data_IF_445279269545
#
_entry.id   IF_445279269545
#
_cell.length_a   1.000
_cell.length_b   1.000
_cell.length_c   1.000
_cell.angle_alpha   90.00
_cell.angle_beta   90.00
_cell.angle_gamma   90.00
#
_symmetry.space_group_name_H-M   'P 1'
#
loop_
_entity.id
_entity.type
_entity.pdbx_description
1 polymer ?
#
# COMPACT_ATOMS: atom_id res chain seq x y z
N UNK A 1 -11.40 -0.63 5.22
CA UNK A 1 -10.03 -1.84 5.58
C UNK A 1 -9.18 -0.80 5.61
N UNK A 2 -8.52 -0.42 6.66
CA UNK A 2 -7.21 0.11 7.35
C UNK A 2 -6.62 -0.82 8.12
N UNK A 3 -5.55 -1.22 7.58
CA UNK A 3 -4.38 -2.52 8.16
C UNK A 3 -3.34 -2.01 8.12
N UNK A 4 -2.22 -2.44 9.19
CA UNK A 4 -1.05 -2.32 9.23
C UNK A 4 -0.28 -3.75 8.74
N UNK A 5 0.45 -3.97 7.68
CA UNK A 5 1.25 -4.73 7.25
C UNK A 5 2.61 -4.72 8.25
N UNK A 6 3.05 -5.37 9.39
CA UNK A 6 4.48 -5.11 9.76
C UNK A 6 5.52 -6.20 8.82
N UNK A 7 6.50 -5.55 9.05
CA UNK A 7 8.06 -6.31 8.69
C UNK A 7 7.52 -6.72 7.46
N UNK A 8 6.75 -5.95 6.43
CA UNK A 8 7.09 -6.50 5.40
C UNK A 8 8.42 -6.00 4.27
N UNK A 9 9.43 -5.48 4.95
CA UNK A 9 10.34 -5.52 4.05
C UNK A 9 11.44 -5.23 5.39
N UNK A 10 12.72 -6.82 5.54
CA UNK A 10 13.39 -6.76 6.59
C UNK A 10 14.53 -5.85 5.96
N UNK A 11 15.46 -5.53 7.19
CA UNK A 11 16.61 -4.23 7.46
C UNK A 11 17.13 -4.43 5.98
N UNK A 12 17.59 -5.96 5.57
CA UNK A 12 18.40 -5.82 3.86
C UNK A 12 17.78 -5.55 3.03
N UNK A 13 16.44 -5.91 2.96
CA UNK A 13 15.94 -5.28 2.35
C UNK A 13 15.46 -3.63 1.92
N UNK A 14 15.40 -3.11 3.28
CA UNK A 14 15.41 -1.44 3.30
C UNK A 14 16.67 -0.96 2.66
N UNK A 15 17.43 -1.73 3.30
CA UNK A 15 19.03 -0.73 3.02
C UNK A 15 19.30 -1.16 1.31
N UNK A 16 18.56 -2.15 0.50
CA UNK A 16 18.85 -2.35 -0.71
C UNK A 16 17.82 -1.30 -1.28
N UNK A 17 16.96 -1.30 -0.91
CA UNK A 17 15.98 -0.50 -1.61
C UNK A 17 16.41 1.26 -1.15
N UNK A 18 16.74 1.44 -0.03
CA UNK A 18 17.27 2.89 0.32
C UNK A 18 18.66 3.46 -0.37
N UNK A 19 19.25 2.41 -0.97
CA UNK A 19 20.57 2.11 -1.85
C UNK A 19 20.41 2.87 -3.12
N UNK A 20 19.48 2.27 -4.10
CA UNK A 20 18.49 2.47 -5.02
C UNK A 20 17.87 3.62 -5.31
N UNK A 21 17.24 3.79 -4.12
CA UNK A 21 16.74 5.63 -4.17
C UNK A 21 17.14 6.93 -4.43
N UNK A 22 18.17 6.68 -2.96
CA UNK A 22 19.00 7.97 -2.44
C UNK A 22 19.67 8.26 -3.16
N UNK A 23 20.24 7.38 -4.44
CA UNK A 23 21.24 7.79 -5.59
C UNK A 23 20.73 7.87 -6.80
N UNK A 24 19.19 7.68 -6.90
CA UNK A 24 18.35 8.46 -7.84
C UNK A 24 18.51 9.34 -8.02
N UNK A 25 17.96 10.53 -9.44
CA UNK A 25 17.80 12.47 -9.70
C UNK A 25 16.32 12.06 -8.60
N UNK A 26 15.77 12.58 -7.94
CA UNK A 26 14.53 12.79 -7.12
C UNK A 26 13.88 14.42 -7.65
N UNK A 27 12.97 14.72 -8.54
CA UNK A 27 12.19 15.54 -9.18
C UNK A 27 10.99 15.97 -8.33
N UNK A 28 10.45 17.17 -8.64
CA UNK A 28 9.20 17.72 -8.38
C UNK A 28 7.90 16.62 -8.85
N UNK A 29 7.77 16.22 -7.25
CA UNK A 29 6.78 15.40 -7.51
C UNK A 29 5.21 15.80 -8.16
N UNK A 30 4.93 17.13 -8.46
CA UNK A 30 3.70 17.33 -9.44
C UNK A 30 3.91 17.01 -10.63
N UNK A 31 4.83 16.04 -10.99
CA UNK A 31 5.40 15.54 -12.21
C UNK A 31 4.42 14.32 -13.03
N UNK A 32 3.38 13.59 -11.58
CA UNK A 32 3.29 12.95 -11.65
C UNK A 32 1.23 12.74 -11.24
N UNK A 33 0.97 13.73 -10.80
CA UNK A 33 -0.40 14.13 -10.14
C UNK A 33 -1.54 13.98 -11.03
N UNK A 34 -2.79 13.84 -10.77
CA UNK A 34 -3.73 14.00 -11.81
C UNK A 34 -4.18 15.68 -11.15
N UNK A 35 -5.14 16.03 -12.09
CA UNK A 35 -5.23 17.37 -12.19
C UNK A 35 -5.96 18.10 -10.27
N UNK A 36 -6.35 17.21 -9.66
CA UNK A 36 -6.78 18.02 -8.42
C UNK A 36 -5.87 17.49 -7.35
N UNK A 37 -5.25 16.60 -7.76
CA UNK A 37 -3.45 16.76 -6.47
C UNK A 37 -2.44 17.31 -6.85
N UNK A 38 -2.26 17.75 -8.03
CA UNK A 38 -1.42 18.63 -8.17
C UNK A 38 -1.14 19.59 -7.39
N UNK A 39 -2.62 20.68 -7.33
CA UNK A 39 -3.16 21.58 -6.72
C UNK A 39 -2.42 21.60 -5.01
N UNK A 40 -2.50 20.24 -4.85
CA UNK A 40 -2.08 20.53 -3.71
C UNK A 40 -0.90 19.85 -2.55
N UNK A 41 -0.31 19.33 -3.43
CA UNK A 41 0.89 18.61 -3.44
C UNK A 41 2.11 19.26 -3.35
N UNK A 42 3.32 19.37 -2.60
CA UNK A 42 4.72 19.52 -2.61
C UNK A 42 5.45 18.42 -1.76
N UNK A 43 6.09 17.66 -2.64
CA UNK A 43 6.98 16.95 -2.23
C UNK A 43 8.64 16.14 -3.80
N UNK A 44 8.99 15.58 -3.29
CA UNK A 44 9.64 15.09 -4.51
C UNK A 44 9.22 13.71 -4.97
N UNK A 45 9.56 13.36 -6.00
CA UNK A 45 9.65 11.75 -6.38
C UNK A 45 10.67 11.42 -7.43
N UNK A 46 10.84 9.75 -7.57
CA UNK A 46 11.39 9.29 -8.53
C UNK A 46 10.37 9.30 -9.72
N UNK A 47 10.95 10.03 -11.30
CA UNK A 47 10.19 9.79 -12.60
C UNK A 47 10.12 8.23 -12.25
N UNK A 48 8.88 8.06 -12.85
CA UNK A 48 7.90 6.68 -13.01
C UNK A 48 8.81 5.24 -13.82
N UNK A 49 10.16 5.87 -14.99
CA UNK A 49 10.50 5.10 -15.51
C UNK A 49 12.18 4.93 -15.09
N UNK A 50 12.61 5.74 -14.49
CA UNK A 50 14.14 5.55 -13.66
C UNK A 50 14.16 4.07 -13.21
N UNK A 51 15.35 3.57 -14.05
CA UNK A 51 15.88 2.19 -13.69
C UNK A 51 15.74 1.75 -12.33
N UNK A 52 16.23 3.11 -11.39
CA UNK A 52 16.34 2.97 -10.14
C UNK A 52 14.75 2.79 -8.78
N UNK A 53 14.01 3.18 -9.40
CA UNK A 53 12.34 2.61 -9.21
C UNK A 53 11.94 1.87 -9.84
N UNK A 54 12.04 1.50 -10.39
CA UNK A 54 11.87 0.05 -11.71
C UNK A 54 12.87 -0.99 -10.68
N UNK A 55 14.00 -1.34 -10.15
CA UNK A 55 14.47 -2.16 -9.39
C UNK A 55 14.30 -2.05 -7.62
N UNK A 56 14.00 -1.09 -6.93
CA UNK A 56 13.66 -0.91 -5.85
C UNK A 56 12.15 -1.50 -5.69
N UNK A 57 11.26 -1.07 -6.52
CA UNK A 57 9.70 -1.14 -6.76
C UNK A 57 9.79 -3.16 -6.81
N UNK A 58 10.90 -3.53 -7.92
CA UNK A 58 10.94 -4.88 -7.92
C UNK A 58 10.95 -5.77 -6.28
N UNK A 59 11.75 -5.04 -5.54
CA UNK A 59 12.26 -5.89 -3.97
C UNK A 59 10.86 -5.61 -3.81
N UNK A 60 9.54 -4.34 -3.53
CA UNK A 60 8.65 -4.51 -3.05
C UNK A 60 8.14 -5.36 -3.37
N UNK A 61 7.51 -5.77 -4.45
CA UNK A 61 6.79 -6.81 -4.91
C UNK A 61 6.85 -7.80 -5.02
N UNK A 62 8.07 -8.16 -4.85
CA UNK A 62 8.51 -9.50 -4.45
C UNK A 62 8.62 -9.94 -2.85
N UNK A 63 8.36 -8.99 -1.85
CA UNK A 63 8.20 -8.91 -0.41
C UNK A 63 6.38 -9.18 -0.69
N UNK A 64 5.69 -8.26 -1.09
CA UNK A 64 4.35 -8.38 -0.84
C UNK A 64 3.93 -9.80 -1.11
N UNK A 65 4.76 -10.48 -2.35
CA UNK A 65 4.10 -12.03 -2.96
C UNK A 65 4.02 -12.61 -2.21
N UNK A 66 5.58 -12.93 -0.63
CA UNK A 66 5.67 -13.47 -0.17
C UNK A 66 4.89 -12.99 1.66
N UNK A 67 4.11 -12.38 1.27
CA UNK A 67 3.43 -11.85 2.64
C UNK A 67 2.20 -12.01 3.19
N UNK A 68 1.97 -13.66 3.57
CA UNK A 68 0.26 -13.80 4.05
C UNK A 68 -0.83 -12.58 4.07
N UNK A 69 -0.21 -12.01 5.15
CA UNK A 69 -1.39 -11.12 5.77
C UNK A 69 -1.95 -10.19 4.73
N UNK A 70 -0.83 -9.59 3.74
CA UNK A 70 -0.83 -8.99 2.31
C UNK A 70 -1.92 -9.48 1.63
N UNK A 71 -1.92 -10.64 1.06
CA UNK A 71 -2.08 -11.74 0.14
C UNK A 71 -3.98 -11.75 0.32
N UNK A 72 -3.99 -12.37 1.86
CA UNK A 72 -5.68 -12.41 2.52
C UNK A 72 -6.12 -10.99 2.61
N UNK A 73 -5.44 -10.03 2.74
CA UNK A 73 -6.17 -8.60 3.14
C UNK A 73 -6.72 -7.73 1.45
N UNK A 74 -5.48 -7.69 0.66
CA UNK A 74 -5.65 -7.57 -0.50
C UNK A 74 -6.58 -8.30 -2.16
N UNK A 75 -6.37 -9.26 -1.36
CA UNK A 75 -6.59 -10.22 -2.85
C UNK A 75 -6.35 -9.59 -3.93
N UNK A 76 -4.85 -9.37 -4.47
CA UNK A 76 -4.14 -8.33 -5.24
C UNK A 76 -4.72 -9.04 -6.87
N UNK A 77 -5.30 -8.68 -8.02
CA UNK A 77 -5.16 -9.15 -9.30
C UNK A 77 -3.99 -8.20 -9.90
N UNK A 78 -4.17 -6.75 -9.81
CA UNK A 78 -2.93 -6.04 -10.45
C UNK A 78 -2.22 -5.00 -9.86
N UNK A 79 -1.07 -4.96 -9.19
CA UNK A 79 -0.57 -3.92 -8.51
C UNK A 79 -0.10 -2.70 -9.78
N UNK A 80 -0.39 -1.57 -9.74
CA UNK A 80 0.26 -0.53 -10.43
C UNK A 80 1.92 -0.24 -10.13
N UNK A 81 2.80 0.08 -10.56
CA UNK A 81 4.14 -0.14 -10.14
C UNK A 81 4.33 0.76 -9.10
N UNK A 82 5.10 0.17 -8.12
CA UNK A 82 5.75 1.68 -6.71
C UNK A 82 6.34 2.49 -7.27
N UNK A 83 5.99 3.29 -6.59
CA UNK A 83 6.13 4.77 -7.22
C UNK A 83 7.35 4.85 -5.46
N UNK A 84 7.86 6.20 -5.46
CA UNK A 84 8.31 6.40 -4.52
C UNK A 84 8.54 8.19 -4.24
N UNK A 85 8.10 8.19 -3.00
CA UNK A 85 8.49 9.75 -3.00
C UNK A 85 9.24 10.43 -1.35
N UNK A 86 9.38 11.36 -1.34
CA UNK A 86 9.89 12.36 -0.53
C UNK A 86 9.34 13.39 0.56
N UNK A 87 9.00 13.67 2.05
CA UNK A 87 8.95 14.95 2.09
C UNK A 87 10.15 15.48 3.21
N UNK A 88 10.25 16.47 2.98
CA UNK A 88 10.99 17.25 3.88
C UNK A 88 10.75 19.20 4.07
N UNK A 89 11.31 19.97 5.16
CA UNK A 89 11.34 20.78 5.25
C UNK A 89 9.80 21.99 4.97
N UNK A 90 8.85 21.46 5.31
CA UNK A 90 7.19 21.86 5.54
C UNK A 90 6.30 21.61 4.01
N UNK A 91 7.06 20.37 2.94
CA UNK A 91 6.53 20.07 2.43
C UNK A 91 5.47 19.26 2.55
N UNK A 92 4.33 18.72 1.84
CA UNK A 92 3.43 18.16 2.75
C UNK A 92 2.03 17.93 1.36
N UNK A 93 1.34 16.95 1.47
CA UNK A 93 0.41 16.74 0.55
C UNK A 93 -1.37 17.05 0.88
N UNK A 94 -1.90 17.61 0.70
CA UNK A 94 -3.48 18.44 1.27
C UNK A 94 -4.36 17.45 0.78
N UNK A 95 -5.41 17.57 1.28
CA UNK A 95 -6.43 16.68 1.07
C UNK A 95 -6.82 15.99 -0.11
N UNK A 96 -7.17 14.84 -0.37
CA UNK A 96 -7.18 14.50 -1.75
C UNK A 96 -7.75 13.20 -1.78
N UNK A 97 -8.93 13.08 -2.81
CA UNK A 97 -9.00 11.36 -2.88
C UNK A 97 -8.21 10.65 -4.34
N UNK A 98 -8.16 9.33 -4.30
CA UNK A 98 -6.94 8.87 -5.67
C UNK A 98 -8.13 8.82 -6.68
N UNK A 99 -7.56 8.72 -8.29
CA UNK A 99 -8.40 8.55 -9.22
C UNK A 99 -8.66 7.26 -8.75
N UNK A 100 -10.29 6.72 -9.36
CA UNK A 100 -10.78 5.17 -9.31
C UNK A 100 -10.07 4.75 -10.52
N UNK A 101 -9.28 5.01 -11.44
CA UNK A 101 -8.60 4.45 -12.42
C UNK A 101 -7.01 4.96 -12.64
N UNK A 102 -5.65 4.09 -12.46
CA UNK A 102 -4.41 4.34 -12.86
C UNK A 102 -4.73 4.17 -14.25
N UNK A 103 -4.01 4.57 -14.41
CA UNK A 103 -3.16 4.42 -16.13
C UNK A 103 -1.64 4.76 -16.02
N UNK A 104 -0.74 4.01 -16.43
CA UNK A 104 0.97 4.18 -16.22
C UNK A 104 0.86 4.78 -18.02
N UNK A 105 1.11 5.94 -17.74
CA UNK A 105 2.05 6.37 -19.27
C UNK A 105 2.11 5.80 -19.86
N UNK A 106 2.35 5.61 -21.74
CA UNK A 106 2.65 5.15 -22.24
C UNK A 106 2.24 3.28 -22.63
N UNK A 107 2.20 2.55 -21.59
CA UNK A 107 2.08 1.71 -21.76
C UNK A 107 0.65 0.63 -21.70
N UNK A 108 -0.26 1.43 -22.11
CA UNK A 108 -1.81 1.22 -22.03
C UNK A 108 -2.32 0.09 -20.92
N UNK A 109 -1.21 -0.23 -19.72
CA UNK A 109 -1.44 -0.95 -18.25
C UNK A 109 -2.41 0.22 -17.35
N UNK A 110 -3.48 -0.30 -17.31
CA UNK A 110 -4.23 0.14 -16.26
C UNK A 110 -5.07 -0.58 -14.67
N UNK A 111 -5.49 0.00 -13.51
CA UNK A 111 -5.32 -0.47 -12.48
C UNK A 111 -6.64 0.17 -12.14
N UNK A 112 -7.70 -0.40 -12.08
CA UNK A 112 -9.03 0.40 -10.73
C UNK A 112 -8.54 0.53 -9.61
N UNK A 113 -8.08 1.85 -8.56
CA UNK A 113 -7.43 1.87 -8.04
C UNK A 113 -8.53 1.14 -6.65
N UNK A 114 -8.43 0.05 -6.06
CA UNK A 114 -9.41 -0.25 -5.23
C UNK A 114 -8.84 -0.45 -3.91
N UNK A 115 -7.67 -0.06 -3.93
CA UNK A 115 -6.68 -0.34 -2.57
C UNK A 115 -5.25 0.35 -3.21
N UNK A 116 -4.83 1.65 -2.08
CA UNK A 116 -4.18 2.17 -1.88
C UNK A 116 -3.15 2.03 -0.86
N UNK A 117 -1.33 1.42 -1.19
CA UNK A 117 -0.22 1.15 -0.27
C UNK A 117 0.40 2.14 0.01
N UNK A 118 1.00 2.30 1.13
CA UNK A 118 1.84 3.14 1.40
C UNK A 118 2.92 2.15 2.48
N UNK A 119 4.36 2.28 1.90
CA UNK A 119 5.31 1.26 2.85
C UNK A 119 6.45 2.32 3.50
N UNK A 120 6.86 2.28 4.37
CA UNK A 120 7.17 3.16 4.88
C UNK A 120 9.08 2.92 4.82
N UNK A 121 9.85 3.91 4.30
CA UNK A 121 11.64 3.79 4.30
C UNK A 121 12.21 4.04 5.26
N UNK A 122 11.45 5.08 6.09
CA UNK A 122 12.13 5.80 7.32
C UNK A 122 11.87 5.44 8.57
N UNK A 123 12.01 5.34 9.40
CA UNK A 123 11.75 5.41 10.63
C UNK A 123 10.48 6.44 11.29
N UNK A 124 10.04 6.49 12.17
CA UNK A 124 8.48 7.45 12.35
C UNK A 124 9.74 8.05 13.15
N UNK A 125 10.22 8.02 14.05
CA UNK A 125 11.78 9.18 14.82
C UNK A 125 12.58 9.77 14.06
N UNK A 126 12.79 9.13 12.94
CA UNK A 126 14.03 10.17 11.91
C UNK A 126 12.91 11.34 11.20
N UNK A 127 11.90 11.66 11.47
CA UNK A 127 11.34 12.99 11.16
C UNK A 127 10.44 13.29 11.69
N UNK A 128 9.72 14.94 12.30
CA UNK A 128 8.61 15.26 12.66
C UNK A 128 7.57 15.46 12.17
N UNK A 129 6.22 15.62 12.17
CA UNK A 129 5.30 15.44 11.07
C UNK A 129 5.22 14.00 10.40
N UNK A 130 4.46 14.90 9.32
CA UNK A 130 4.48 13.79 7.92
C UNK A 130 3.85 12.31 7.90
N UNK A 131 2.41 12.97 9.43
CA UNK A 131 1.79 11.81 9.37
C UNK A 131 1.14 11.77 7.96
N UNK A 132 0.59 10.16 7.87
CA UNK A 132 -0.24 10.21 6.99
C UNK A 132 -1.97 9.73 7.25
N UNK A 133 -3.13 11.06 6.86
CA UNK A 133 -4.09 11.39 7.90
C UNK A 133 -5.09 10.56 6.85
N UNK A 134 -5.49 9.81 7.26
CA UNK A 134 -7.13 8.98 6.50
C UNK A 134 -8.14 9.28 6.94
N UNK A 135 -9.12 9.67 6.42
CA UNK A 135 -10.17 9.73 7.52
C UNK A 135 -11.41 8.59 7.25
N UNK A 136 -12.00 8.21 7.58
CA UNK A 136 -12.70 7.36 7.88
C UNK A 136 -13.81 6.99 8.09
N UNK A 137 -14.82 6.68 8.13
CA UNK A 137 -16.80 6.67 8.64
C UNK A 137 -17.03 7.21 10.14
N UNK A 138 -15.53 6.26 10.67
CA UNK A 138 -15.79 6.49 12.43
C UNK A 138 -14.53 8.00 12.75
N UNK A 139 -13.95 8.41 12.03
CA UNK A 139 -13.13 9.59 12.47
C UNK A 139 -11.92 9.62 11.61
N UNK A 140 -10.80 10.51 11.73
CA UNK A 140 -9.61 10.56 11.68
C UNK A 140 -8.43 9.59 12.07
N UNK A 141 -7.74 8.78 11.28
CA UNK A 141 -6.46 7.78 11.60
C UNK A 141 -5.82 8.36 10.92
N UNK A 142 -4.49 8.52 12.24
CA UNK A 142 -3.42 9.20 11.31
C UNK A 142 -2.54 7.88 11.66
N UNK A 143 -1.42 7.38 10.75
CA UNK A 143 -0.55 6.85 10.71
C UNK A 143 0.63 7.21 9.86
N UNK A 144 2.06 6.74 10.77
CA UNK A 144 3.45 6.56 10.96
C UNK A 144 3.90 5.72 11.48
N UNK A 145 4.61 4.53 10.85
CA UNK A 145 4.89 3.40 11.02
C UNK A 145 6.17 3.07 10.62
N UNK A 146 7.04 1.78 11.58
CA UNK A 146 8.57 1.94 11.31
C UNK A 146 9.00 1.72 9.68
N UNK A 147 10.33 1.54 9.66
CA UNK A 147 10.75 1.64 8.50
C UNK A 147 10.26 -0.02 8.08
N UNK A 148 9.82 -0.43 6.80
CA UNK A 148 9.76 -2.19 6.34
C UNK A 148 8.31 -2.26 6.64
N UNK A 149 7.60 -1.38 7.44
CA UNK A 149 6.31 -1.53 7.19
C UNK A 149 5.58 -1.15 6.36
N UNK A 150 3.96 -1.25 6.43
CA UNK A 150 2.96 -0.80 5.47
C UNK A 150 2.19 -0.53 5.83
N UNK A 151 1.12 0.13 5.21
CA UNK A 151 -0.48 0.17 5.60
C UNK A 151 -1.06 0.09 4.24
N UNK A 152 -2.24 -0.59 4.07
CA UNK A 152 -3.48 -0.94 2.90
C UNK A 152 -4.67 -0.01 3.44
N UNK A 153 -5.01 0.81 2.57
CA UNK A 153 -6.16 1.41 2.91
C UNK A 153 -7.33 1.76 1.38
N UNK A 154 -8.45 1.89 1.62
CA UNK A 154 -9.29 2.17 0.40
C UNK A 154 -8.82 3.69 -0.38
N UNK A 155 -8.65 3.04 -1.26
CA UNK A 155 -7.89 4.46 -2.50
C UNK A 155 -9.35 5.54 -2.33
N UNK A 156 -10.67 4.98 -2.13
CA UNK A 156 -11.85 6.16 -2.03
C UNK A 156 -11.81 7.42 -0.73
N UNK A 157 -10.66 6.73 0.43
CA UNK A 157 -10.71 7.44 1.59
C UNK A 157 -10.07 9.03 1.00
N UNK A 158 -10.96 9.55 1.79
CA UNK A 158 -9.77 11.13 1.51
C UNK A 158 -8.83 10.86 2.66
N UNK A 159 -7.67 11.74 2.17
CA UNK A 159 -6.33 11.50 2.57
C UNK A 159 -5.44 12.88 2.47
N UNK A 160 -4.64 12.72 3.46
CA UNK A 160 -3.18 13.70 3.24
C UNK A 160 -2.05 13.27 3.68
N UNK A 161 -1.04 13.43 3.20
CA UNK A 161 0.46 13.50 4.22
C UNK A 161 0.56 14.91 5.29
N UNK A 162 0.35 14.92 6.26
CA UNK A 162 1.12 16.12 7.17
C UNK A 162 2.41 16.75 6.70
N UNK A 163 2.13 18.64 7.25
CA UNK A 163 3.84 18.93 6.55
C UNK A 163 4.61 18.35 7.59
N UNK A 164 5.86 18.02 6.65
CA UNK A 164 7.67 17.75 7.89
C UNK A 164 8.47 18.95 8.17
N UNK A 165 7.85 19.16 9.48
CA UNK A 165 8.48 20.01 10.29
C UNK A 165 9.99 19.54 10.53
N UNK A 166 10.37 18.57 10.78
CA UNK A 166 11.97 18.55 10.61
C UNK A 166 12.59 16.86 9.93
N UNK A 167 13.96 16.34 9.55
CA UNK A 167 14.26 15.87 8.66
C UNK A 167 13.32 15.47 7.70
N UNK A 168 13.12 14.10 6.79
CA UNK A 168 13.05 13.23 5.73
C UNK A 168 12.07 12.64 5.40
N UNK A 169 11.07 12.39 5.48
CA UNK A 169 10.06 11.24 5.24
C UNK A 169 10.76 10.64 4.01
N UNK A 170 10.59 9.35 3.50
CA UNK A 170 10.62 8.89 2.54
C UNK A 170 9.71 7.61 1.99
N UNK A 171 8.97 7.18 1.38
CA UNK A 171 8.22 5.96 1.32
C UNK A 171 7.98 5.65 -0.18
N UNK A 172 7.49 4.59 -0.26
CA UNK A 172 6.94 4.16 -1.20
C UNK A 172 5.36 3.91 -1.54
N UNK A 173 4.49 4.26 -2.72
CA UNK A 173 3.27 4.34 -2.53
C UNK A 173 2.90 4.22 -4.31
N UNK A 174 1.82 3.15 -3.76
CA UNK A 174 1.08 2.92 -4.97
C UNK A 174 -0.28 1.87 -5.10
N UNK A 175 -0.98 2.00 -5.95
CA UNK A 175 -2.17 1.49 -5.92
C UNK A 175 -2.75 -0.02 -6.37
N UNK A 176 -3.57 -1.03 -5.91
CA UNK A 176 -3.61 -1.88 -6.32
C UNK A 176 -5.58 -2.55 -7.08
N UNK A 177 -5.60 -3.12 -7.97
CA UNK A 177 -7.13 -3.98 -7.88
C UNK A 177 -6.75 -4.79 -7.59
N UNK A 178 -7.63 -5.57 -6.45
CA UNK A 178 -8.46 -6.50 -6.14
C UNK A 178 -9.18 -7.36 -7.22
N UNK A 179 -8.71 -8.81 -6.68
CA UNK A 179 -9.70 -9.66 -7.46
C UNK A 179 -11.27 -9.17 -6.82
N UNK A 180 -11.47 -8.90 -5.67
CA UNK A 180 -12.80 -8.83 -5.29
C UNK A 180 -13.06 -7.61 -5.09
N UNK A 181 -13.39 -6.50 -5.98
CA UNK A 181 -14.20 -5.53 -6.34
C UNK A 181 -15.06 -4.56 -4.50
N UNK A 182 -16.13 -5.31 -4.07
CA UNK A 182 -16.66 -5.00 -2.99
C UNK A 182 -15.80 -4.79 -1.54
N UNK A 183 -15.54 -3.79 -0.78
CA UNK A 183 -14.73 -3.34 -0.13
C UNK A 183 -15.63 -4.99 1.30
N UNK A 184 -16.64 -4.92 1.08
CA UNK A 184 -17.21 -5.41 2.71
C UNK A 184 -17.24 -6.74 2.23
N UNK A 185 -17.30 -7.58 0.84
CA UNK A 185 -16.68 -8.95 0.78
C UNK A 185 -15.28 -9.10 0.53
N UNK A 186 -14.96 -8.12 0.71
CA UNK A 186 -13.20 -8.42 0.87
C UNK A 186 -12.67 -8.20 2.22
N UNK A 187 -13.15 -7.72 3.26
CA UNK A 187 -13.56 -7.90 4.12
C UNK A 187 -13.82 -9.15 5.02
N UNK A 188 -14.97 -9.53 4.75
CA UNK A 188 -15.36 -10.85 5.12
C UNK A 188 -14.55 -11.96 4.84
N UNK A 189 -14.35 -12.19 3.49
CA UNK A 189 -13.39 -13.07 2.65
C UNK A 189 -11.96 -13.41 4.00
N UNK A 190 -11.63 -11.64 4.56
CA UNK A 190 -10.10 -11.72 5.13
C UNK A 190 -10.38 -11.69 6.69
N UNK A 191 -12.27 -12.06 7.27
CA UNK A 191 -12.28 -12.23 8.80
C UNK A 191 -12.15 -13.90 8.66
N UNK A 192 -12.71 -14.34 7.66
CA UNK A 192 -13.50 -15.70 7.20
C UNK A 192 -11.83 -16.46 7.39
N UNK A 193 -10.90 -16.04 6.74
CA UNK A 193 -9.81 -16.52 6.55
C UNK A 193 -8.80 -16.28 7.73
N UNK A 194 -8.70 -15.46 8.49
CA UNK A 194 -8.09 -15.00 10.06
C UNK A 194 -8.53 -16.28 10.67
N UNK A 195 -9.60 -16.23 11.23
CA UNK A 195 -10.78 -17.56 11.75
C UNK A 195 -10.21 -18.61 11.56
N UNK A 196 -10.50 -19.05 10.02
CA UNK A 196 -9.68 -20.54 10.06
C UNK A 196 -8.45 -20.33 10.38
N UNK A 197 -7.01 -19.38 10.11
CA UNK A 197 -6.09 -19.66 10.45
C UNK A 197 -5.84 -20.02 11.89
N UNK A 198 -6.67 -19.11 12.72
CA UNK A 198 -6.45 -19.13 14.26
C UNK A 198 -6.77 -20.92 14.57
N UNK A 199 -8.29 -21.68 13.99
CA UNK A 199 -8.90 -22.68 14.67
C UNK A 199 -7.56 -23.68 13.72
N UNK A 200 -6.84 -23.66 12.56
CA UNK A 200 -6.14 -24.35 11.93
C UNK A 200 -4.82 -24.56 13.09
N UNK A 201 -4.15 -22.92 13.65
CA UNK A 201 -3.28 -23.64 14.04
C UNK A 201 -3.57 -24.40 15.56
N UNK A 202 -5.34 -24.62 16.21
CA UNK A 202 -5.73 -24.67 17.22
C UNK A 202 -6.01 -26.52 17.25
N UNK A 203 -6.47 -26.76 15.77
CA UNK A 203 -7.26 -28.05 15.88
C UNK A 203 -6.16 -28.98 14.80
N UNK A 204 -4.97 -28.27 14.25
CA UNK A 204 -5.12 -28.79 13.02
C UNK A 204 -5.47 -28.90 11.65
N UNK A 205 -4.42 -28.63 10.73
CA UNK A 205 -4.91 -28.06 9.06
C UNK A 205 -6.23 -29.45 8.63
N UNK A 206 -6.16 -31.14 8.85
CA UNK A 206 -6.62 -31.83 8.67
C UNK A 206 -7.73 -32.23 9.42
N UNK A 207 -8.24 -31.10 10.39
CA UNK A 207 -9.90 -31.36 11.29
C UNK A 207 -10.63 -30.89 9.98
N UNK A 208 -11.79 -31.95 9.85
CA UNK A 208 -13.11 -31.76 9.26
C UNK A 208 -13.86 -30.10 9.34
N UNK A 209 -13.54 -29.42 10.32
CA UNK A 209 -14.25 -28.13 10.16
C UNK A 209 -13.10 -27.17 9.50
N UNK A 210 -12.07 -26.93 9.83
CA UNK A 210 -10.98 -26.56 9.41
C UNK A 210 -11.08 -26.18 7.89
N UNK A 211 -11.05 -27.88 7.27
CA UNK A 211 -11.26 -28.10 5.61
C UNK A 211 -12.97 -27.57 5.35
N UNK A 212 -13.81 -27.65 5.85
CA UNK A 212 -15.14 -27.26 5.62
C UNK A 212 -14.96 -25.81 5.42
N UNK A 213 -14.70 -24.98 6.30
CA UNK A 213 -14.65 -23.11 6.64
C UNK A 213 -13.89 -22.96 5.03
N UNK A 214 -12.09 -23.93 5.35
CA UNK A 214 -11.42 -23.47 4.03
C UNK A 214 -12.41 -23.93 2.43
N UNK A 215 -12.81 -24.64 2.42
CA UNK A 215 -14.04 -25.04 0.97
C UNK A 215 -15.02 -23.92 0.94
N UNK A 216 -15.38 -23.39 1.94
CA UNK A 216 -16.09 -22.39 2.26
C UNK A 216 -15.70 -21.01 1.71
N UNK A 217 -14.69 -20.45 2.30
CA UNK A 217 -13.47 -19.42 1.70
C UNK A 217 -13.52 -19.51 0.16
N UNK A 218 -13.01 -20.44 -0.39
CA UNK A 218 -12.44 -20.48 -1.86
C UNK A 218 -13.92 -20.40 -2.54
N UNK A 219 -15.00 -21.37 -1.84
CA UNK A 219 -16.52 -20.97 -3.03
C UNK A 219 -16.88 -19.00 -2.95
N UNK A 220 -17.18 -18.55 -2.03
CA UNK A 220 -17.47 -17.32 -2.16
C UNK A 220 -15.99 -16.45 -2.66
N UNK A 221 -14.89 -16.45 -2.68
CA UNK A 221 -13.55 -16.08 -3.32
C UNK A 221 -14.20 -16.57 -4.78
N UNK A 222 -14.40 -17.59 -5.81
CA UNK A 222 -15.11 -17.65 -6.78
C UNK A 222 -16.14 -17.35 -7.14
N UNK A 223 -17.11 -16.98 -6.31
CA UNK A 223 -18.36 -16.15 -6.53
C UNK A 223 -17.87 -14.18 -6.58
N UNK A 224 -16.77 -14.05 -6.01
CA UNK A 224 -16.64 -12.65 -5.81
C UNK A 224 -15.12 -12.11 -6.56
N UNK A 225 -15.12 -12.85 -7.31
CA UNK A 225 -13.00 -12.23 -7.66
C UNK A 225 -13.57 -11.79 -9.20
N UNK A 226 -13.33 -11.14 -9.28
CA UNK A 226 -12.67 -11.00 -10.93
C UNK A 226 -11.58 -11.39 -10.86
N UNK A 227 -11.04 -12.32 -12.98
CA UNK A 227 -9.93 -12.77 -12.81
C UNK A 227 -9.38 -12.26 -14.01
#
# INVERSE_FOLDING_TARGET
MLIAVPNLLDATAIASVRALIDAAQWVDGNVTSGHQSALAKRNMQLPEDAPEARQAGQIILDALGKSPLFIAAALPLKIFPPLFNSYTGGQAFGVHVDNAVRVQAGTGFRVRSDLSITVFLEDPESYDGGELTIETNFGVQQVKLPAGHAVLYPSSSLHRVEPITSGRRVASFFWLQSMVRDDAARQMLFDLDSSIQVLAAELGHDNGQVIRLTGLYHNLLRRWADV
#
